data_IF_382576952797
#
_entry.id   IF_382576952797
#
_cell.length_a   1.000
_cell.length_b   1.000
_cell.length_c   1.000
_cell.angle_alpha   90.00
_cell.angle_beta   90.00
_cell.angle_gamma   90.00
#
_symmetry.space_group_name_H-M   'P 1'
#
loop_
_entity.id
_entity.type
_entity.pdbx_description
1 polymer ?
#
# COMPACT_ATOMS: atom_id res chain seq x y z
N UNK A 1 4.86 -8.05 -13.38
CA UNK A 1 3.91 -7.59 -14.51
C UNK A 1 5.40 -7.94 -15.72
N UNK A 2 5.27 -8.00 -16.91
CA UNK A 2 6.55 -8.28 -17.92
C UNK A 2 5.60 -7.67 -19.05
N UNK A 3 6.25 -6.69 -20.00
CA UNK A 3 6.21 -6.26 -20.93
C UNK A 3 7.72 -6.36 -22.13
N UNK A 4 6.87 -7.57 -23.23
CA UNK A 4 7.88 -7.95 -24.16
C UNK A 4 9.05 -9.00 -23.80
N UNK A 5 8.65 -9.62 -22.49
CA UNK A 5 9.49 -10.78 -21.71
C UNK A 5 10.30 -9.74 -20.67
N UNK A 6 10.26 -8.50 -20.58
CA UNK A 6 11.18 -7.81 -19.58
C UNK A 6 10.09 -7.47 -18.27
N UNK A 7 10.87 -7.62 -17.28
CA UNK A 7 10.11 -7.21 -15.87
C UNK A 7 9.73 -6.14 -15.71
N UNK A 8 8.50 -5.39 -15.60
CA UNK A 8 8.60 -3.48 -15.34
C UNK A 8 8.00 -3.88 -13.89
N UNK A 9 7.02 -4.58 -13.03
CA UNK A 9 6.97 -4.40 -11.98
C UNK A 9 6.83 -5.76 -11.51
N UNK A 10 8.11 -6.02 -10.22
CA UNK A 10 7.69 -7.34 -9.31
C UNK A 10 7.56 -6.56 -7.72
N UNK A 11 6.70 -7.07 -7.30
CA UNK A 11 6.15 -6.82 -5.91
C UNK A 11 5.63 -8.24 -5.11
N UNK A 12 6.48 -9.19 -4.76
CA UNK A 12 6.06 -10.45 -4.46
C UNK A 12 5.39 -10.85 -2.97
N UNK A 13 6.08 -10.23 -1.83
CA UNK A 13 5.72 -10.49 -1.05
C UNK A 13 4.80 -9.83 0.04
N UNK A 14 4.44 -8.42 -0.11
CA UNK A 14 3.92 -7.84 0.70
C UNK A 14 2.65 -7.25 -0.20
N UNK A 15 2.50 -7.49 -1.30
CA UNK A 15 1.42 -7.28 -2.16
C UNK A 15 0.19 -6.55 -1.62
N UNK A 16 -0.18 -7.97 -0.75
CA UNK A 16 -1.37 -7.79 0.14
C UNK A 16 -2.10 -5.91 1.19
N UNK A 17 -0.79 -6.04 1.42
CA UNK A 17 -0.54 -4.89 2.31
C UNK A 17 -0.44 -3.58 1.31
N UNK A 18 -0.03 -3.92 0.31
CA UNK A 18 -0.43 -2.79 -0.68
C UNK A 18 -1.37 -2.61 -1.63
N UNK A 19 -1.80 -3.03 -1.49
CA UNK A 19 -3.15 -3.31 -1.96
C UNK A 19 -4.34 -2.96 -1.34
N UNK A 20 -4.35 -3.42 0.21
CA UNK A 20 -5.23 -2.83 1.04
C UNK A 20 -4.89 -1.62 1.63
N UNK A 21 -3.87 -0.89 1.99
CA UNK A 21 -3.00 0.27 1.91
C UNK A 21 -3.40 1.45 1.08
N UNK A 22 -3.31 0.79 -0.06
CA UNK A 22 -3.97 1.68 -0.98
C UNK A 22 -5.67 2.25 -1.09
N UNK A 23 -6.58 1.12 -1.15
CA UNK A 23 -7.67 0.94 -0.54
C UNK A 23 -8.11 1.98 0.27
N UNK A 24 -7.62 1.79 1.85
CA UNK A 24 -7.60 2.10 3.05
C UNK A 24 -7.37 3.63 3.20
N UNK A 25 -6.11 4.41 2.16
CA UNK A 25 -5.78 5.65 2.44
C UNK A 25 -5.96 6.41 1.50
N UNK A 26 -6.09 5.93 0.08
CA UNK A 26 -6.25 6.63 -0.87
C UNK A 26 -7.36 7.22 -1.57
N UNK A 27 -8.77 6.37 -0.84
CA UNK A 27 -9.53 6.32 -1.55
C UNK A 27 -11.08 7.53 -0.21
N UNK A 28 -11.73 8.19 -0.46
CA UNK A 28 -12.59 8.77 0.21
C UNK A 28 -13.82 7.84 0.60
N UNK A 29 -15.01 8.10 1.16
CA UNK A 29 -15.98 7.47 1.73
C UNK A 29 -16.80 7.20 0.76
N UNK A 30 -17.31 7.91 -0.68
CA UNK A 30 -17.67 7.59 -1.99
C UNK A 30 -17.41 6.30 -2.63
N UNK A 31 -15.90 6.34 -2.92
CA UNK A 31 -15.01 5.31 -3.71
C UNK A 31 -15.64 4.07 -2.83
N UNK A 32 -15.28 3.80 -1.15
CA UNK A 32 -15.30 3.02 -0.42
C UNK A 32 -16.84 2.35 0.03
N UNK A 33 -17.47 2.85 -0.25
CA UNK A 33 -18.77 2.98 -0.14
C UNK A 33 -19.76 2.32 -1.61
N UNK A 34 -18.90 2.53 -2.54
CA UNK A 34 -19.62 1.87 -4.04
C UNK A 34 -18.21 1.65 -4.91
N UNK A 35 -17.11 1.81 -5.55
CA UNK A 35 -16.81 0.80 -6.59
C UNK A 35 -15.96 0.17 -5.80
N UNK A 36 -15.04 0.06 -4.09
CA UNK A 36 -14.39 -1.02 -3.99
C UNK A 36 -15.41 -1.65 -3.26
N UNK A 37 -16.40 -1.58 -3.38
CA UNK A 37 -17.62 -2.66 -2.47
C UNK A 37 -17.41 -4.24 -3.54
N UNK A 38 -17.24 -3.70 -5.03
CA UNK A 38 -16.95 -5.14 -6.08
C UNK A 38 -15.32 -5.65 -5.43
N UNK A 39 -14.95 -5.39 -5.46
CA UNK A 39 -13.39 -5.74 -5.11
C UNK A 39 -14.17 -6.84 -3.53
N UNK A 40 -15.02 -6.67 -2.49
CA UNK A 40 -15.52 -7.16 -1.53
C UNK A 40 -14.27 -6.36 -0.26
N UNK A 41 -14.27 -4.96 -0.79
CA UNK A 41 -13.52 -4.37 0.56
C UNK A 41 -14.42 -3.45 1.40
N UNK A 42 -15.07 -4.20 1.78
CA UNK A 42 -15.94 -3.23 3.20
C UNK A 42 -15.10 -2.19 4.41
N UNK A 43 -16.04 -0.90 3.96
CA UNK A 43 -14.78 -0.29 5.20
C UNK A 43 -15.51 -0.31 6.39
N UNK A 44 -14.64 0.01 7.31
CA UNK A 44 -15.88 -0.84 9.06
C UNK A 44 -14.56 0.02 10.09
N UNK A 45 -15.67 0.14 11.11
CA UNK A 45 -15.03 0.94 11.79
C UNK A 45 -14.03 0.26 13.21
N UNK A 46 -14.19 -0.82 12.79
CA UNK A 46 -12.99 -1.61 13.24
C UNK A 46 -12.46 -3.05 13.13
N UNK A 47 -11.52 -2.87 12.38
CA UNK A 47 -11.07 -4.46 12.27
C UNK A 47 -10.94 -5.49 12.69
N UNK A 48 -10.94 -6.28 12.53
CA UNK A 48 -10.87 -7.98 13.36
C UNK A 48 -11.98 -8.36 14.42
N UNK A 49 -13.44 -7.46 14.47
CA UNK A 49 -14.42 -7.08 15.25
C UNK A 49 -15.51 -8.49 14.89
N UNK A 50 -15.87 -9.03 15.05
CA UNK A 50 -16.53 -9.86 14.42
C UNK A 50 -18.17 -9.30 14.55
N UNK A 51 -18.89 -7.98 15.01
CA UNK A 51 -19.66 -7.28 15.21
C UNK A 51 -19.77 -5.80 14.04
N UNK A 52 -18.06 -5.73 13.26
CA UNK A 52 -18.37 -4.62 12.39
C UNK A 52 -19.00 -4.86 11.43
N UNK A 53 -19.61 -4.02 11.06
CA UNK A 53 -20.02 -4.00 9.76
C UNK A 53 -19.80 -4.67 8.40
N UNK A 54 -18.77 -3.94 8.35
CA UNK A 54 -17.51 -4.76 6.86
C UNK A 54 -17.37 -6.01 7.60
N UNK A 55 -16.71 -6.55 8.43
CA UNK A 55 -16.89 -7.91 8.58
C UNK A 55 -18.06 -8.82 8.42
N UNK A 56 -19.58 -8.14 9.02
CA UNK A 56 -20.54 -9.06 8.68
C UNK A 56 -21.01 -8.29 7.34
N UNK A 57 -20.80 -7.49 6.45
CA UNK A 57 -20.83 -7.82 5.27
C UNK A 57 -19.87 -8.39 4.18
N UNK A 58 -18.80 -8.83 4.04
CA UNK A 58 -17.95 -9.59 3.85
C UNK A 58 -18.64 -11.09 4.34
N UNK A 59 -18.74 -11.16 5.30
CA UNK A 59 -19.69 -12.87 5.27
C UNK A 59 -20.89 -13.14 5.10
N UNK A 60 -21.77 -11.90 4.82
CA UNK A 60 -22.89 -12.19 4.08
C UNK A 60 -22.67 -12.15 2.96
N UNK A 61 -21.45 -11.80 2.21
CA UNK A 61 -21.21 -12.30 0.53
C UNK A 61 -20.86 -13.00 0.29
N UNK A 62 -20.32 -14.23 1.86
CA UNK A 62 -19.83 -15.49 1.27
C UNK A 62 -20.75 -16.30 1.85
N UNK A 63 -21.73 -16.06 2.96
CA UNK A 63 -22.77 -17.48 3.15
C UNK A 63 -23.62 -17.68 2.35
N UNK A 64 -23.67 -17.01 1.34
CA UNK A 64 -24.70 -17.38 -0.10
C UNK A 64 -23.86 -18.44 -0.32
N UNK A 65 -25.24 -19.51 -1.24
CA UNK A 65 -24.86 -20.61 -1.41
C UNK A 65 -24.45 -20.32 -3.09
N UNK A 66 -23.11 -20.65 -3.54
CA UNK A 66 -22.72 -20.15 -4.62
C UNK A 66 -21.41 -19.85 -4.87
N UNK A 67 -21.00 -19.40 -6.26
CA UNK A 67 -19.59 -18.64 -6.28
C UNK A 67 -19.69 -17.38 -5.43
N UNK A 68 -18.64 -16.50 -5.16
CA UNK A 68 -18.43 -15.32 -5.02
C UNK A 68 -18.32 -14.65 -6.10
N UNK A 69 -18.58 -13.49 -7.00
CA UNK A 69 -17.85 -12.81 -7.84
C UNK A 69 -17.13 -11.38 -7.10
N UNK A 70 -15.53 -11.36 -7.62
CA UNK A 70 -15.66 -10.03 -7.46
C UNK A 70 -14.36 -9.37 -8.71
N UNK A 71 -14.39 -8.18 -8.52
CA UNK A 71 -13.78 -6.94 -9.64
C UNK A 71 -13.12 -6.04 -9.24
N UNK A 72 -11.85 -6.15 -9.40
CA UNK A 72 -10.99 -5.19 -8.57
C UNK A 72 -9.79 -5.04 -9.64
N UNK A 73 -9.18 -3.28 -9.05
CA UNK A 73 -7.94 -3.38 -10.10
C UNK A 73 -6.49 -3.58 -9.84
N UNK A 74 -6.13 -3.54 -10.29
CA UNK A 74 -5.24 -4.71 -10.21
C UNK A 74 -3.90 -3.27 -9.43
N UNK A 75 -3.24 -3.37 -7.62
CA UNK A 75 -2.69 -2.91 -7.65
C UNK A 75 -1.03 -2.23 -7.76
N UNK A 76 -0.80 -2.14 -9.51
CA UNK A 76 0.29 -1.82 -9.98
C UNK A 76 0.79 -0.64 -10.39
N UNK A 77 1.58 0.30 -10.19
CA UNK A 77 2.25 1.70 -10.17
C UNK A 77 1.80 1.73 -12.60
N UNK A 78 2.23 1.08 -13.11
CA UNK A 78 1.89 1.19 -14.56
C UNK A 78 0.55 1.65 -14.72
N UNK A 79 -0.71 0.82 -13.91
CA UNK A 79 -2.37 1.28 -14.38
C UNK A 79 -2.58 2.02 -13.19
N UNK A 80 -1.54 2.89 -12.40
CA UNK A 80 -2.15 3.95 -11.61
C UNK A 80 -1.99 5.11 -12.34
N UNK A 81 -1.72 5.35 -13.98
CA UNK A 81 -1.24 6.65 -14.30
C UNK A 81 -2.32 6.45 -15.60
N UNK A 82 -2.48 7.83 -16.34
CA UNK A 82 -3.72 7.99 -16.93
C UNK A 82 -3.32 7.34 -18.65
N UNK A 83 -2.01 7.64 -19.22
CA UNK A 83 -1.04 7.23 -20.51
C UNK A 83 -1.75 5.78 -20.56
N UNK A 84 -2.60 5.62 -22.32
CA UNK A 84 -1.96 4.25 -22.82
C UNK A 84 -0.68 3.85 -22.90
N UNK A 85 -0.84 2.50 -22.94
CA UNK A 85 0.48 1.71 -23.28
C UNK A 85 0.32 1.50 -24.77
N UNK A 86 1.73 2.06 -25.35
CA UNK A 86 1.88 2.16 -26.88
C UNK A 86 1.72 0.33 -27.75
N UNK A 87 0.79 0.22 -28.79
CA UNK A 87 0.24 -0.20 -29.61
C UNK A 87 1.87 -1.56 -29.68
N UNK A 88 1.82 -2.73 -29.60
CA UNK A 88 2.66 -4.03 -30.16
C UNK A 88 3.79 -4.28 -28.85
N UNK A 89 2.85 -3.66 -27.39
CA UNK A 89 3.31 -4.77 -26.33
C UNK A 89 2.90 -5.76 -25.81
N UNK A 90 3.54 -6.59 -25.55
CA UNK A 90 3.15 -8.15 -25.07
C UNK A 90 2.82 -7.97 -23.34
N UNK A 91 1.81 -7.54 -22.94
CA UNK A 91 2.06 -7.54 -21.24
C UNK A 91 1.23 -8.79 -21.08
N UNK A 92 2.21 -9.54 -20.43
CA UNK A 92 2.27 -10.79 -19.26
C UNK A 92 2.12 -10.01 -17.58
N UNK A 93 0.81 -10.94 -17.35
CA UNK A 93 0.45 -10.47 -15.76
C UNK A 93 0.38 -11.57 -15.29
N UNK A 94 1.23 -12.36 -13.99
CA UNK A 94 1.00 -13.22 -13.21
C UNK A 94 0.88 -12.82 -11.99
N UNK A 95 -0.15 -13.59 -11.33
CA UNK A 95 -0.95 -13.44 -10.13
C UNK A 95 -0.64 -14.79 -9.00
N UNK A 96 0.04 -14.75 -7.85
CA UNK A 96 0.15 -15.14 -6.62
C UNK A 96 -1.11 -15.01 -5.57
N UNK A 97 -1.70 -15.86 -5.41
CA UNK A 97 -2.96 -15.81 -4.25
C UNK A 97 -1.83 -16.29 -2.97
N UNK A 98 -2.04 -15.23 -1.93
CA UNK A 98 -1.79 -15.73 -0.57
C UNK A 98 -2.45 -17.19 -0.29
N UNK A 99 -2.01 -17.82 1.11
CA UNK A 99 -2.24 -18.46 1.43
C UNK A 99 -3.66 -18.48 2.47
N UNK A 100 -4.63 -19.54 2.74
CA UNK A 100 -6.16 -19.13 2.89
C UNK A 100 -5.86 -18.91 4.08
N UNK A 101 -5.40 -19.18 5.05
CA UNK A 101 -5.10 -18.65 6.24
C UNK A 101 -4.62 -17.17 6.49
N UNK A 102 -4.29 -16.71 5.78
CA UNK A 102 -4.38 -14.98 5.46
C UNK A 102 -5.34 -14.38 5.01
N UNK A 103 -5.80 -14.99 3.97
CA UNK A 103 -7.29 -14.42 3.01
C UNK A 103 -8.18 -14.55 3.66
N UNK A 104 -8.53 -15.59 4.44
CA UNK A 104 -9.88 -16.17 5.10
C UNK A 104 -10.57 -15.49 6.72
N UNK A 105 -10.89 -14.85 7.37
CA UNK A 105 -11.37 -14.20 8.54
C UNK A 105 -12.31 -15.61 8.74
N UNK A 106 -12.09 -16.52 9.53
CA UNK A 106 -13.08 -17.93 10.05
C UNK A 106 -13.33 -17.49 12.01
N UNK A 107 -14.65 -17.62 12.29
CA UNK A 107 -14.42 -17.62 13.72
C UNK A 107 -15.22 -19.01 13.53
N UNK A 108 -14.94 -19.61 15.11
CA UNK A 108 -15.16 -20.53 15.99
C UNK A 108 -15.50 -21.85 15.06
N UNK A 109 -14.34 -22.08 14.15
CA UNK A 109 -14.00 -22.71 12.88
C UNK A 109 -13.64 -24.61 13.73
N UNK A 110 -13.90 -24.81 15.06
CA UNK A 110 -13.00 -25.50 16.09
C UNK A 110 -11.88 -26.31 15.13
N UNK A 111 -11.93 -27.24 14.61
CA UNK A 111 -10.59 -27.48 13.69
C UNK A 111 -10.54 -27.31 12.44
N UNK A 112 -11.81 -26.95 11.49
CA UNK A 112 -11.89 -26.88 10.01
C UNK A 112 -11.23 -26.23 9.87
N UNK A 113 -10.32 -26.23 8.80
CA UNK A 113 -9.84 -25.35 7.62
C UNK A 113 -10.35 -25.07 6.68
N UNK A 114 -10.27 -23.46 6.34
CA UNK A 114 -10.92 -23.17 4.95
C UNK A 114 -10.19 -23.03 3.97
N UNK A 115 -10.57 -22.98 2.70
CA UNK A 115 -9.37 -23.12 1.54
C UNK A 115 -10.26 -22.09 0.30
N UNK A 116 -9.45 -20.91 0.13
CA UNK A 116 -10.07 -20.26 -0.89
C UNK A 116 -9.84 -20.75 -2.59
N UNK A 117 -10.97 -21.14 -3.30
CA UNK A 117 -10.20 -21.64 -4.62
C UNK A 117 -11.30 -20.56 -5.69
N UNK A 118 -9.94 -20.12 -6.46
CA UNK A 118 -10.12 -19.21 -8.10
C UNK A 118 -10.48 -20.16 -8.53
N UNK A 119 -11.84 -19.83 -9.02
CA UNK A 119 -12.37 -20.72 -9.97
C UNK A 119 -12.70 -20.56 -11.55
N UNK A 120 -12.21 -19.05 -12.20
CA UNK A 120 -12.40 -18.17 -12.53
C UNK A 120 -11.61 -17.00 -13.10
N UNK A 121 -11.09 -16.49 -13.64
CA UNK A 121 -10.29 -15.54 -14.32
C UNK A 121 -10.01 -15.12 -15.26
N UNK A 122 -10.54 -13.33 -15.30
CA UNK A 122 -10.26 -13.15 -16.78
C UNK A 122 -10.20 -11.48 -16.74
N UNK A 123 -9.48 -10.99 -17.13
CA UNK A 123 -8.62 -8.90 -16.96
C UNK A 123 -9.99 -8.15 -18.13
N UNK A 124 -10.42 -7.42 -17.83
CA UNK A 124 -11.01 -6.31 -18.59
C UNK A 124 -9.78 -5.34 -19.07
N UNK A 125 -9.42 -5.54 -20.21
CA UNK A 125 -8.60 -3.95 -20.84
C UNK A 125 -9.50 -3.34 -21.90
N UNK A 126 -9.39 -1.75 -21.57
CA UNK A 126 -9.29 -0.65 -22.38
C UNK A 126 -8.80 -0.37 -23.23
N UNK A 127 -8.95 -1.03 -24.45
CA UNK A 127 -8.37 -0.58 -25.91
C UNK A 127 -9.21 0.55 -26.55
N UNK A 128 -8.04 1.77 -27.04
CA UNK A 128 -8.36 2.65 -27.60
C UNK A 128 -7.89 2.66 -29.40
N UNK A 129 -8.66 2.89 -30.23
CA UNK A 129 -8.53 2.80 -31.75
C UNK A 129 -7.55 4.05 -32.00
N UNK A 130 -6.93 4.40 -32.52
CA UNK A 130 -6.44 5.86 -33.03
C UNK A 130 -6.03 6.29 -34.35
N UNK A 131 -6.71 7.42 -34.50
CA UNK A 131 -6.80 7.87 -36.10
C UNK A 131 -5.33 7.52 -36.39
N UNK A 132 -5.41 7.15 -38.23
CA UNK A 132 -4.54 6.39 -38.87
C UNK A 132 -3.09 7.76 -38.83
N UNK A 133 -3.55 9.08 -38.99
CA UNK A 133 -2.24 10.35 -39.07
C UNK A 133 -1.77 10.09 -37.61
N UNK A 134 -2.37 10.03 -36.23
CA UNK A 134 -1.68 9.92 -34.93
C UNK A 134 -1.19 8.85 -34.30
N UNK A 135 -1.33 7.72 -35.32
CA UNK A 135 -0.35 6.73 -35.49
C UNK A 135 0.67 6.60 -35.75
N UNK A 136 0.92 6.97 -37.30
CA UNK A 136 1.92 7.58 -37.66
C UNK A 136 2.36 8.51 -37.30
N UNK A 137 2.45 9.70 -36.50
CA UNK A 137 3.05 10.44 -36.09
C UNK A 137 3.62 10.22 -35.03
N UNK A 138 3.04 9.49 -33.97
CA UNK A 138 3.52 8.69 -32.97
C UNK A 138 4.31 7.77 -33.43
N UNK A 139 4.89 6.95 -34.30
CA UNK A 139 5.42 6.04 -35.09
C UNK A 139 6.45 6.72 -35.00
N UNK A 140 6.51 8.16 -36.10
CA UNK A 140 8.07 8.32 -36.43
C UNK A 140 8.31 9.46 -35.42
N UNK A 141 7.84 9.68 -34.17
CA UNK A 141 8.59 10.51 -33.09
C UNK A 141 9.15 9.23 -32.32
N UNK A 142 8.54 7.94 -32.42
CA UNK A 142 9.29 6.78 -31.31
C UNK A 142 10.64 6.61 -32.02
N UNK A 143 10.41 6.49 -33.35
CA UNK A 143 11.76 6.47 -34.21
C UNK A 143 12.71 6.99 -33.71
N UNK A 144 12.26 8.72 -34.08
CA UNK A 144 13.00 9.70 -33.81
C UNK A 144 14.06 10.27 -32.27
N UNK A 145 13.19 10.03 -31.52
CA UNK A 145 13.65 9.88 -30.35
C UNK A 145 13.57 8.92 -29.27
N UNK A 146 13.46 7.75 -30.04
CA UNK A 146 14.15 6.19 -29.69
C UNK A 146 13.45 5.74 -28.16
N UNK A 147 12.80 6.71 -27.69
CA UNK A 147 12.15 6.43 -25.95
C UNK A 147 10.70 6.86 -26.29
N UNK A 148 10.13 6.21 -24.94
CA UNK A 148 8.36 7.29 -24.58
C UNK A 148 8.58 6.66 -22.77
N UNK A 149 8.53 7.42 -22.37
CA UNK A 149 8.23 7.46 -20.80
C UNK A 149 7.08 7.75 -20.20
N UNK A 150 7.20 6.71 -18.92
CA UNK A 150 5.58 6.75 -18.55
C UNK A 150 6.06 7.06 -16.73
N UNK A 151 5.82 8.40 -16.07
CA UNK A 151 5.93 8.48 -14.89
C UNK A 151 5.16 7.88 -14.42
N UNK A 152 5.77 6.96 -13.44
CA UNK A 152 5.04 6.35 -12.43
C UNK A 152 5.01 6.89 -11.06
N UNK A 153 4.11 6.43 -10.16
CA UNK A 153 4.54 6.68 -8.37
C UNK A 153 4.50 4.79 -7.98
N UNK A 154 5.72 4.69 -7.74
CA UNK A 154 5.29 3.36 -7.07
C UNK A 154 5.36 2.87 -5.91
N UNK A 155 4.28 2.60 -5.82
CA UNK A 155 4.32 1.79 -4.30
C UNK A 155 5.43 0.80 -4.11
N UNK A 156 6.39 0.87 -2.96
CA UNK A 156 7.19 -0.48 -2.54
C UNK A 156 6.55 -0.82 -1.05
N UNK A 157 6.21 -2.20 -0.56
CA UNK A 157 6.23 -2.41 0.93
C UNK A 157 7.24 -2.97 1.26
N UNK A 158 7.93 -2.69 2.51
CA UNK A 158 8.96 -3.48 3.21
C UNK A 158 7.96 -3.85 4.54
N UNK A 159 9.03 -5.22 5.44
CA UNK A 159 8.50 -5.11 6.05
C UNK A 159 9.84 -5.55 7.59
N UNK A 160 9.74 -5.34 8.98
CA UNK A 160 11.05 -6.11 9.65
C UNK A 160 9.90 -6.56 10.99
N UNK A 161 10.52 -8.03 11.23
CA UNK A 161 10.13 -8.23 12.54
C UNK A 161 10.40 -7.75 14.10
N UNK A 162 9.44 -7.10 15.17
CA UNK A 162 9.99 -6.81 16.28
C UNK A 162 9.41 -8.10 17.07
N UNK A 163 10.92 -8.53 18.28
CA UNK A 163 10.80 -9.16 18.91
C UNK A 163 10.04 -9.56 20.25
N UNK A 164 9.45 -10.59 20.49
CA UNK A 164 8.61 -10.60 21.76
C UNK A 164 9.03 -10.28 23.07
N UNK A 165 8.43 -9.57 24.13
CA UNK A 165 9.15 -8.78 25.18
C UNK A 165 9.72 -7.82 25.21
N UNK A 166 9.86 -6.86 24.23
CA UNK A 166 10.89 -5.88 23.99
C UNK A 166 10.15 -4.43 24.44
N UNK A 167 10.75 -3.15 24.53
CA UNK A 167 10.46 -2.03 24.86
C UNK A 167 10.78 -1.21 24.03
N UNK A 168 11.55 -1.54 23.04
CA UNK A 168 11.76 -0.89 21.94
C UNK A 168 12.24 -1.69 20.47
N UNK A 169 12.50 -1.37 19.26
CA UNK A 169 12.79 -1.47 18.25
C UNK A 169 13.37 -0.68 17.53
N UNK A 170 15.09 -1.12 17.26
CA UNK A 170 16.44 -0.48 17.22
C UNK A 170 16.36 -0.08 15.64
N UNK A 171 17.01 0.69 15.16
CA UNK A 171 16.45 1.24 14.36
C UNK A 171 17.04 0.03 12.72
N UNK A 172 16.04 0.01 11.88
CA UNK A 172 15.73 -0.95 11.28
C UNK A 172 15.51 -0.34 9.85
N UNK A 173 16.85 -0.83 8.57
CA UNK A 173 16.92 0.05 7.52
C UNK A 173 15.97 -0.64 6.43
N UNK A 174 15.02 0.17 6.44
CA UNK A 174 13.77 -0.10 5.26
C UNK A 174 14.04 -0.64 3.89
N UNK A 175 14.98 1.40 3.83
CA UNK A 175 15.11 1.20 1.64
C UNK A 175 16.60 1.64 2.10
N UNK A 176 17.63 1.69 0.70
CA UNK A 176 18.77 1.87 0.65
C UNK A 176 19.11 2.57 -0.50
N UNK A 177 18.05 2.08 -1.53
CA UNK A 177 18.52 2.48 -3.01
C UNK A 177 17.96 3.95 -3.62
N UNK A 178 16.76 4.07 -3.08
CA UNK A 178 15.91 5.39 -3.58
C UNK A 178 15.01 6.25 -2.54
N UNK A 179 15.30 7.42 -1.98
CA UNK A 179 14.44 8.29 -1.12
C UNK A 179 13.03 8.18 -1.46
N UNK A 180 12.11 7.75 -0.85
CA UNK A 180 10.52 7.94 -0.82
C UNK A 180 10.36 9.03 -1.06
N UNK A 181 9.05 9.53 -1.36
CA UNK A 181 8.52 10.47 -1.30
C UNK A 181 7.89 11.25 0.05
N UNK A 182 6.88 9.73 0.25
CA UNK A 182 6.79 10.07 1.84
C UNK A 182 6.48 7.85 2.16
N UNK A 183 6.35 7.93 3.67
CA UNK A 183 6.47 6.26 4.02
C UNK A 183 5.19 6.33 4.82
N UNK A 184 4.06 5.51 5.39
CA UNK A 184 3.15 4.85 5.92
C UNK A 184 3.73 3.67 6.58
N UNK A 185 3.55 4.03 8.15
CA UNK A 185 4.51 2.47 8.75
C UNK A 185 3.23 2.09 9.86
N UNK A 186 2.73 0.94 9.63
CA UNK A 186 2.13 0.14 10.58
C UNK A 186 2.59 -0.98 11.23
N UNK A 187 1.77 -1.16 12.34
CA UNK A 187 2.03 -2.05 13.39
C UNK A 187 1.11 -3.67 13.33
N UNK A 188 1.38 -4.87 13.12
CA UNK A 188 0.53 -5.59 13.19
C UNK A 188 1.08 -7.04 13.91
N UNK A 189 0.45 -7.65 14.96
CA UNK A 189 1.37 -8.72 15.20
C UNK A 189 1.60 -10.02 14.40
N UNK A 190 2.25 -10.79 14.95
CA UNK A 190 3.24 -12.04 14.10
C UNK A 190 1.99 -12.84 13.34
N UNK A 191 1.06 -13.42 14.25
CA UNK A 191 -0.21 -14.01 13.59
C UNK A 191 -1.08 -13.45 12.50
N UNK A 192 -1.45 -11.89 12.66
CA UNK A 192 -1.58 -11.44 11.38
C UNK A 192 -1.13 -11.53 10.54
N UNK A 193 0.13 -11.07 10.36
CA UNK A 193 0.89 -10.99 9.22
C UNK A 193 1.48 -12.64 8.70
N UNK A 194 1.44 -13.44 9.22
CA UNK A 194 1.77 -14.69 8.76
C UNK A 194 0.85 -15.45 8.44
N UNK A 195 -0.66 -15.01 8.95
CA UNK A 195 -2.06 -15.68 8.75
C UNK A 195 -2.87 -16.11 9.32
N UNK A 196 -3.91 -16.14 10.20
CA UNK A 196 -5.02 -17.15 10.70
C UNK A 196 -5.84 -16.54 10.86
N UNK A 197 -7.03 -17.45 10.61
CA UNK A 197 -8.69 -17.68 10.19
C UNK A 197 -9.19 -16.31 11.65
N UNK A 198 -8.70 -16.52 12.87
CA UNK A 198 -9.16 -15.30 14.20
C UNK A 198 -8.57 -13.84 14.19
N UNK A 199 -7.87 -13.90 12.81
CA UNK A 199 -6.98 -12.69 13.41
C UNK A 199 -7.23 -11.90 11.17
N UNK A 200 -7.10 -10.85 11.85
CA UNK A 200 -7.44 -9.80 10.18
C UNK A 200 -5.56 -9.41 10.03
N UNK A 201 -5.34 -9.75 9.17
CA UNK A 201 -3.87 -9.17 8.48
C UNK A 201 -3.76 -7.72 8.31
N UNK A 202 -5.46 -6.99 8.78
CA UNK A 202 -4.65 -5.52 8.09
C UNK A 202 -5.24 -4.92 9.60
N UNK A 203 -5.61 -5.68 10.65
CA UNK A 203 -5.42 -4.86 11.94
C UNK A 203 -4.46 -3.87 12.63
N UNK A 204 -4.16 -2.21 12.06
CA UNK A 204 -2.67 -1.96 12.24
C UNK A 204 -3.33 -0.97 13.69
N UNK A 205 -2.60 -1.68 14.66
CA UNK A 205 -2.71 -1.47 16.36
C UNK A 205 -1.59 -0.81 16.50
N UNK A 206 -1.93 0.37 17.72
CA UNK A 206 -0.59 1.07 18.44
C UNK A 206 0.31 0.35 19.29
N UNK A 207 0.27 -0.93 19.51
CA UNK A 207 0.91 -1.84 20.60
C UNK A 207 1.56 -1.10 21.98
N UNK A 208 0.61 -0.09 22.06
CA UNK A 208 1.11 1.28 23.20
C UNK A 208 2.48 1.55 22.79
N UNK A 209 2.88 2.01 21.80
CA UNK A 209 3.85 2.63 21.14
C UNK A 209 3.60 4.42 22.04
N UNK A 210 5.21 4.81 22.09
CA UNK A 210 5.25 5.97 23.20
C UNK A 210 5.61 7.08 21.75
N UNK A 211 6.60 6.24 20.73
CA UNK A 211 7.33 7.19 20.10
C UNK A 211 7.98 6.45 18.84
N UNK A 212 7.54 7.35 17.92
CA UNK A 212 8.02 6.89 16.43
C UNK A 212 9.36 7.39 15.74
N UNK A 213 10.77 7.38 15.10
CA UNK A 213 11.13 7.77 14.61
C UNK A 213 12.05 7.40 12.85
N UNK A 214 11.84 8.40 11.94
CA UNK A 214 12.16 7.63 10.78
C UNK A 214 13.74 8.28 10.58
N UNK A 215 15.10 7.73 10.23
CA UNK A 215 15.68 8.36 9.75
C UNK A 215 16.46 8.46 8.62
N UNK A 216 16.55 9.43 7.73
CA UNK A 216 17.18 9.08 6.87
C UNK A 216 17.69 10.54 6.28
N UNK A 217 18.61 10.27 5.18
CA UNK A 217 19.92 11.59 4.48
C UNK A 217 20.45 12.43 5.93
N UNK A 218 21.01 11.97 7.26
CA UNK A 218 21.34 12.80 7.89
C UNK A 218 20.16 13.27 9.08
N UNK A 219 18.88 13.18 9.20
CA UNK A 219 17.66 14.26 9.46
C UNK A 219 17.12 12.95 10.41
N UNK A 220 16.40 13.40 11.26
CA UNK A 220 15.09 12.50 11.57
C UNK A 220 13.63 12.88 11.93
N UNK A 221 12.37 12.28 11.05
CA UNK A 221 11.39 13.20 11.37
C UNK A 221 10.35 11.98 12.48
N UNK A 222 9.37 12.08 13.44
CA UNK A 222 9.33 14.30 13.42
C UNK A 222 10.73 14.51 13.98
N UNK A 223 10.82 16.12 13.82
CA UNK A 223 12.19 16.66 14.71
C UNK A 223 11.69 16.83 16.20
N UNK A 224 10.50 17.18 16.06
CA UNK A 224 10.37 16.86 17.89
C UNK A 224 9.84 15.35 18.03
N UNK A 225 10.33 14.42 18.78
CA UNK A 225 10.05 13.55 19.69
C UNK A 225 8.36 13.52 19.88
N UNK A 226 7.49 12.11 19.43
CA UNK A 226 5.97 11.98 20.20
C UNK A 226 6.35 11.88 21.37
N UNK A 227 5.03 11.53 22.30
CA UNK A 227 5.23 11.89 23.66
C UNK A 227 3.48 11.14 23.63
N UNK A 228 3.40 9.95 22.88
CA UNK A 228 2.32 8.73 22.57
C UNK A 228 1.83 8.33 23.87
N UNK A 229 0.69 8.69 24.27
CA UNK A 229 -0.26 8.02 25.84
C UNK A 229 -1.52 7.86 24.49
N UNK A 230 -2.05 6.41 24.36
CA UNK A 230 -3.05 6.37 23.40
C UNK A 230 -4.09 5.92 24.79
N UNK A 231 -3.73 5.89 25.95
CA UNK A 231 -4.98 5.90 27.30
C UNK A 231 -5.35 7.19 26.98
N UNK A 232 -4.57 8.39 27.47
CA UNK A 232 -4.64 9.33 28.29
C UNK A 232 -5.37 10.63 26.49
N UNK A 233 -5.39 9.99 25.37
CA UNK A 233 -5.29 10.49 24.04
C UNK A 233 -5.20 11.70 23.60
N UNK A 234 -3.21 11.21 23.88
CA UNK A 234 -2.57 12.05 23.31
C UNK A 234 -1.79 11.14 21.85
N UNK A 235 -2.61 11.47 20.96
CA UNK A 235 -2.59 10.85 19.78
C UNK A 235 -2.77 11.39 18.58
N UNK A 236 -3.51 12.13 18.91
CA UNK A 236 -3.92 13.75 17.77
C UNK A 236 -2.84 14.15 17.16
N UNK A 237 -1.82 13.89 17.40
CA UNK A 237 -0.38 14.63 16.34
C UNK A 237 -0.46 13.93 15.13
N UNK A 238 0.21 12.56 15.63
CA UNK A 238 0.32 11.88 14.35
C UNK A 238 -1.36 10.99 13.73
N UNK A 239 -2.13 11.16 14.14
CA UNK A 239 -3.36 11.30 13.10
C UNK A 239 -3.12 12.28 12.46
N UNK A 240 -3.00 13.66 12.72
CA UNK A 240 -3.40 15.29 11.81
C UNK A 240 -2.34 14.72 10.88
N UNK A 241 -1.29 14.39 11.40
CA UNK A 241 -0.10 14.14 10.35
C UNK A 241 -0.04 13.09 9.37
N UNK A 242 -0.71 12.13 9.46
CA UNK A 242 -1.49 11.22 8.67
C UNK A 242 -2.50 11.85 7.33
N UNK A 243 -3.02 12.35 8.24
CA UNK A 243 -3.77 13.09 6.98
C UNK A 243 -3.64 14.38 6.36
N UNK A 244 -2.52 14.74 6.78
CA UNK A 244 -1.26 15.87 6.40
C UNK A 244 -0.44 14.92 5.10
N UNK A 245 0.68 13.95 5.16
CA UNK A 245 0.95 12.95 4.68
C UNK A 245 0.16 12.97 3.53
N UNK A 246 -1.36 13.07 3.38
CA UNK A 246 -2.19 12.14 2.64
C UNK A 246 -2.60 13.61 1.21
N UNK A 247 -2.07 14.69 1.87
CA UNK A 247 -2.42 15.71 0.97
C UNK A 247 -4.21 16.31 1.78
N UNK A 248 -4.74 15.74 2.77
CA UNK A 248 -6.04 15.97 2.92
C UNK A 248 -6.16 17.36 3.70
N UNK A 249 -5.29 17.33 4.50
CA UNK A 249 -5.47 18.45 5.15
C UNK A 249 -4.80 19.87 4.33
N UNK A 250 -4.68 19.91 3.11
CA UNK A 250 -4.45 20.85 2.48
C UNK A 250 -5.77 21.15 1.63
N UNK A 251 -6.91 20.50 1.95
CA UNK A 251 -7.96 20.57 0.84
C UNK A 251 -9.24 20.25 1.89
N UNK A 252 -10.36 21.08 1.10
CA UNK A 252 -11.77 20.81 1.92
C UNK A 252 -13.02 19.13 1.14
N UNK A 253 -12.05 18.59 0.26
CA UNK A 253 -13.12 18.01 -0.56
C UNK A 253 -12.30 16.39 -0.62
N UNK A 254 -11.07 16.36 0.42
CA UNK A 254 -10.75 14.85 -0.15
C UNK A 254 -10.49 14.21 1.53
N UNK A 255 -10.57 13.42 1.54
CA UNK A 255 -10.75 12.52 3.25
C UNK A 255 -10.49 10.99 2.67
N UNK A 256 -9.93 10.37 3.62
CA UNK A 256 -9.86 8.55 3.78
C UNK A 256 -10.71 8.09 4.56
N UNK A 257 -11.63 8.68 5.07
CA UNK A 257 -12.53 8.29 6.07
C UNK A 257 -11.68 7.44 7.31
N UNK A 258 -11.00 7.86 7.37
CA UNK A 258 -9.96 7.18 9.08
C UNK A 258 -10.49 8.49 9.73
N UNK A 259 -11.37 8.14 10.98
CA UNK A 259 -11.66 8.95 12.14
C UNK A 259 -10.54 8.90 13.31
N UNK A 260 -10.19 9.60 13.98
CA UNK A 260 -9.55 9.73 15.19
C UNK A 260 -9.60 8.34 16.11
N UNK A 261 -11.06 8.15 16.27
CA UNK A 261 -11.13 6.62 17.31
C UNK A 261 -10.64 6.00 15.98
N UNK A 262 -10.63 5.88 14.76
CA UNK A 262 -10.50 4.69 14.45
C UNK A 262 -9.02 4.22 14.22
N UNK A 263 -8.56 5.70 14.44
CA UNK A 263 -6.94 5.19 13.94
C UNK A 263 -6.40 4.98 15.89
N UNK A 264 -7.23 5.36 16.43
CA UNK A 264 -7.09 4.86 18.54
C UNK A 264 -7.08 3.69 18.40
N UNK A 265 -8.28 2.76 18.12
CA UNK A 265 -8.84 1.86 18.48
C UNK A 265 -9.72 0.77 17.06
N UNK A 266 -9.59 1.32 16.31
CA UNK A 266 -10.35 0.81 15.10
C UNK A 266 -9.53 0.04 14.21
N UNK A 267 -8.48 -0.46 14.66
CA UNK A 267 -7.36 -1.17 13.50
C UNK A 267 -6.78 0.13 12.54
N UNK A 268 -6.85 1.49 12.74
CA UNK A 268 -6.12 1.96 11.18
C UNK A 268 -5.18 3.24 11.99
N UNK A 269 -4.19 2.63 13.31
CA UNK A 269 -3.26 3.49 13.37
C UNK A 269 -1.82 3.12 12.58
N UNK A 270 -1.83 4.13 11.81
CA UNK A 270 -0.84 4.23 10.47
C UNK A 270 0.01 5.61 10.43
N UNK A 271 1.02 5.41 10.83
CA UNK A 271 1.86 6.73 11.24
C UNK A 271 2.22 7.25 9.96
N UNK A 272 2.28 8.43 9.56
CA UNK A 272 2.75 9.02 7.84
C UNK A 272 3.42 10.04 8.26
N UNK A 273 4.80 9.86 6.87
CA UNK A 273 5.81 10.64 6.99
C UNK A 273 6.42 11.25 5.45
N UNK A 274 6.32 12.69 5.43
CA UNK A 274 6.71 13.11 4.26
C UNK A 274 8.22 13.31 4.30
N UNK A 275 8.98 12.76 3.32
CA UNK A 275 10.31 12.82 3.37
C UNK A 275 11.19 13.52 2.22
N UNK A 276 10.53 13.79 0.98
CA UNK A 276 10.68 14.69 0.16
C UNK A 276 9.53 16.47 -0.16
N UNK A 277 10.54 17.21 -0.32
CA UNK A 277 9.20 18.29 -0.05
C UNK A 277 8.43 18.19 -1.73
N UNK A 278 8.63 17.07 -2.82
CA UNK A 278 7.88 16.62 -3.60
C UNK A 278 6.48 16.06 -2.95
N UNK A 279 6.42 15.67 -1.92
CA UNK A 279 5.27 14.84 -1.41
C UNK A 279 4.41 16.32 -1.27
N UNK A 280 4.77 17.31 -0.99
CA UNK A 280 4.17 18.83 -0.88
C UNK A 280 3.48 19.49 -2.14
N UNK A 281 4.51 19.61 -3.01
CA UNK A 281 4.37 20.29 -3.92
C UNK A 281 4.59 19.55 -5.10
N UNK A 282 3.78 18.60 -5.93
CA UNK A 282 4.14 17.71 -7.36
C UNK A 282 4.76 18.59 -8.69
N UNK A 283 5.04 19.97 -8.49
CA UNK A 283 5.57 21.04 -9.09
C UNK A 283 7.48 21.14 -9.17
N UNK A 284 7.98 20.21 -7.29
CA UNK A 284 8.64 20.86 -6.99
C UNK A 284 9.37 19.73 -8.27
N UNK A 285 11.02 20.30 -8.08
CA UNK A 285 12.10 18.70 -8.49
C UNK A 285 13.01 18.39 -7.57
N UNK A 286 12.96 17.28 -7.36
CA UNK A 286 13.79 17.01 -6.49
C UNK A 286 15.12 15.95 -7.32
N UNK A 287 16.66 15.46 -7.08
CA UNK A 287 17.37 14.80 -7.80
C UNK A 287 17.12 13.80 -6.83
N UNK A 288 17.60 12.50 -7.57
CA UNK A 288 17.30 11.25 -7.07
C UNK A 288 18.86 11.36 -6.10
N UNK A 289 18.14 11.07 -5.04
CA UNK A 289 19.66 10.62 -3.95
C UNK A 289 19.82 9.54 -3.35
N UNK A 290 20.82 9.19 -3.29
CA UNK A 290 21.28 7.54 -2.61
C UNK A 290 20.79 7.82 -1.06
N UNK A 291 19.66 7.01 -0.55
CA UNK A 291 19.35 7.66 0.61
C UNK A 291 19.88 5.83 2.10
N UNK A 292 19.46 5.93 3.30
CA UNK A 292 19.32 4.91 4.50
C UNK A 292 18.19 5.61 5.31
N UNK A 293 17.06 4.74 4.52
CA UNK A 293 15.51 5.03 5.85
C UNK A 293 15.59 3.84 6.71
N UNK A 294 15.51 4.71 7.97
CA UNK A 294 15.62 3.73 8.78
C UNK A 294 14.26 4.04 9.68
N UNK A 295 13.53 3.04 10.63
CA UNK A 295 12.68 3.26 11.77
C UNK A 295 13.21 2.76 13.16
N UNK A 296 12.73 3.74 13.75
CA UNK A 296 12.93 3.32 15.25
C UNK A 296 11.63 3.59 15.87
N UNK A 297 11.35 2.49 16.59
CA UNK A 297 10.28 2.60 17.74
C UNK A 297 10.46 2.56 19.31
N UNK A 298 10.01 3.18 19.77
CA UNK A 298 9.98 2.47 21.44
C UNK A 298 8.37 2.49 22.24
N UNK A 299 8.46 1.33 23.15
CA UNK A 299 6.95 1.07 23.19
C UNK A 299 6.97 1.48 25.05
N UNK A 300 5.76 2.02 25.57
CA UNK A 300 5.20 1.86 27.25
C UNK A 300 5.03 0.72 27.56
N UNK A 301 4.78 -0.54 26.97
CA UNK A 301 5.25 -1.81 27.25
C UNK A 301 4.75 -2.86 26.38
N UNK A 302 5.42 -3.82 27.14
CA UNK A 302 6.24 -4.95 26.07
C UNK A 302 5.32 -5.13 25.05
N UNK A 303 6.28 -5.40 24.33
CA UNK A 303 5.65 -6.16 22.81
C UNK A 303 4.84 -7.53 23.53
N UNK A 304 4.17 -8.19 22.41
CA UNK A 304 3.45 -9.34 22.84
C UNK A 304 3.79 -9.97 22.23
N UNK A 305 3.98 -11.54 23.25
CA UNK A 305 4.56 -12.81 23.07
C UNK A 305 4.94 -13.39 21.61
N UNK A 306 3.82 -13.26 20.88
CA UNK A 306 4.15 -13.45 19.78
C UNK A 306 4.71 -12.86 18.50
N UNK A 307 5.20 -11.63 19.20
CA UNK A 307 6.38 -10.29 18.47
C UNK A 307 5.41 -9.75 17.69
N UNK A 308 5.58 -9.14 16.50
CA UNK A 308 5.36 -7.66 15.56
C UNK A 308 5.95 -7.97 14.62
N UNK A 309 5.00 -7.42 13.12
CA UNK A 309 5.64 -6.61 12.60
C UNK A 309 5.44 -5.27 12.22
N UNK A 310 6.60 -4.40 11.78
CA UNK A 310 5.89 -3.15 10.87
C UNK A 310 6.14 -3.35 9.38
N UNK A 311 4.91 -2.71 9.04
CA UNK A 311 4.67 -2.68 7.79
C UNK A 311 4.60 -1.57 7.19
N UNK A 312 5.68 -0.89 6.64
CA UNK A 312 6.45 0.11 5.86
C UNK A 312 5.86 0.25 4.52
N UNK A 313 4.76 1.04 3.54
CA UNK A 313 4.03 1.40 2.64
C UNK A 313 5.49 2.96 2.43
N UNK A 314 6.11 2.50 1.23
CA UNK A 314 6.77 3.91 0.94
C UNK A 314 6.61 4.06 -0.77
N UNK A 315 6.08 5.21 -1.26
CA UNK A 315 6.00 5.81 -2.20
C UNK A 315 6.78 6.16 -3.12
N UNK A 316 7.62 6.05 -4.48
CA UNK A 316 8.57 6.54 -4.90
C UNK A 316 8.13 7.09 -6.56
N UNK A 317 8.90 8.19 -6.69
CA UNK A 317 8.53 8.45 -7.70
C UNK A 317 9.61 7.60 -8.58
N UNK A 318 9.25 7.09 -10.23
CA UNK A 318 9.80 6.39 -11.21
C UNK A 318 9.14 6.49 -12.31
N UNK A 319 9.99 5.97 -13.05
CA UNK A 319 10.33 6.11 -14.88
C UNK A 319 9.98 4.87 -15.65
N UNK A 320 9.29 4.53 -15.77
CA UNK A 320 9.26 3.15 -17.25
C UNK A 320 9.49 4.09 -18.51
N UNK A 321 10.70 3.47 -18.87
CA UNK A 321 10.71 3.94 -20.72
C UNK A 321 10.68 2.76 -21.54
N UNK A 322 10.27 3.12 -22.72
CA UNK A 322 10.28 1.94 -23.82
C UNK A 322 11.07 2.61 -24.92
N UNK A 323 11.60 1.73 -25.40
CA UNK A 323 12.27 1.90 -26.58
C UNK A 323 11.98 2.02 -28.02
N UNK A 324 12.07 2.67 -28.87
CA UNK A 324 11.79 2.00 -30.51
C UNK A 324 11.17 0.81 -30.44
N UNK A 325 11.61 -0.23 -29.85
CA UNK A 325 11.72 -1.66 -29.87
C UNK A 325 10.46 -2.10 -28.90
N UNK A 326 9.96 -1.20 -28.62
CA UNK A 326 9.02 -1.47 -27.02
C UNK A 326 9.54 -2.38 -26.26
N UNK A 327 11.03 -2.22 -26.19
CA UNK A 327 12.03 -3.05 -24.91
C UNK A 327 11.42 -2.30 -23.93
N UNK A 328 11.27 -2.19 -22.50
CA UNK A 328 11.29 -1.53 -21.70
C UNK A 328 12.61 -2.04 -20.55
N UNK A 329 13.11 -0.59 -20.78
CA UNK A 329 14.79 -0.19 -19.84
C UNK A 329 14.57 0.63 -18.84
N UNK A 330 15.38 0.29 -17.68
CA UNK A 330 15.42 1.69 -16.10
C UNK A 330 16.81 2.33 -17.32
N UNK A 331 16.44 3.76 -17.27
CA UNK A 331 17.66 4.38 -17.43
C UNK A 331 18.90 4.12 -16.39
N UNK A 332 19.92 3.71 -16.56
CA UNK A 332 21.20 3.80 -15.41
C UNK A 332 21.73 4.99 -15.32
N UNK A 333 21.46 5.46 -14.17
CA UNK A 333 22.26 6.76 -14.20
C UNK A 333 23.67 6.78 -14.12
N UNK A 334 24.00 7.16 -15.56
CA UNK A 334 25.47 7.72 -15.56
C UNK A 334 25.84 8.43 -14.44
#
# INVERSE_FOLDING_TARGET
MHINGQMVFHNSTNYAYQSYLESALMYGAEAKNSTLTAAGYFHEPKVGDIKSPGFIARSNMVKKKGLVQVACNISIDLMNQPKVLINACNVKLTLYPNKSDFLIEGYNLGGTQLKLHVRDVYAIVNEFDLADGLANELELALQEHKNIQYPLISPQVRSFYIEANRLDAPANTVFTSKMPRRIFVGLVSADSYNGTYNTSPFNFQHFNLTDIHVDYCGQSVPARPFNLDFKSGKYIEPYIQLQESLGHARTNFTNNSISKEMFCSGGYTIFGFELSPIAQDHNLFELVRQTNVSIRLNFGEKTPAGGLYAIIYGEFDNLMNLSDLRVPFVPTVA
#
